data_IF_479680703663
#
_entry.id   IF_479680703663
#
_cell.length_a   1.000
_cell.length_b   1.000
_cell.length_c   1.000
_cell.angle_alpha   90.00
_cell.angle_beta   90.00
_cell.angle_gamma   90.00
#
_symmetry.space_group_name_H-M   'P 1'
#
loop_
_entity.id
_entity.type
_entity.pdbx_description
1 polymer ?
#
# COMPACT_ATOMS: atom_id res chain seq x y z
N UNK A 1 3.51 0.87 16.31
CA UNK A 1 3.66 2.08 15.62
C UNK A 1 2.64 2.38 14.70
N UNK A 2 2.55 4.31 14.53
CA UNK A 2 1.73 4.16 13.44
C UNK A 2 1.70 4.55 12.49
N UNK A 3 1.57 3.72 11.37
CA UNK A 3 1.80 3.96 9.87
C UNK A 3 1.51 5.11 9.22
N UNK A 4 2.07 6.21 8.80
CA UNK A 4 2.11 7.61 7.92
C UNK A 4 1.28 7.30 6.86
N UNK A 5 0.83 5.93 6.00
CA UNK A 5 -0.07 5.79 5.31
C UNK A 5 -1.94 6.09 6.03
N UNK A 6 -2.39 6.58 7.17
CA UNK A 6 -3.31 6.81 7.34
C UNK A 6 -3.87 7.94 7.49
N UNK A 7 -2.97 9.24 7.73
CA UNK A 7 -3.31 10.59 7.55
C UNK A 7 -3.87 10.93 5.89
N UNK A 8 -3.88 10.03 4.85
CA UNK A 8 -4.34 10.45 3.23
C UNK A 8 -5.11 8.94 2.85
N UNK A 9 -6.14 9.81 2.09
CA UNK A 9 -7.34 9.32 2.01
C UNK A 9 -7.02 7.77 0.76
N UNK A 10 -5.99 7.42 0.98
CA UNK A 10 -5.29 6.11 0.71
C UNK A 10 -5.22 5.31 1.77
N UNK A 11 -6.75 4.59 1.70
CA UNK A 11 -6.95 3.69 2.73
C UNK A 11 -6.09 2.24 2.84
N UNK A 12 -5.21 1.78 2.95
CA UNK A 12 -4.46 0.50 3.20
C UNK A 12 -5.40 -0.69 3.58
N UNK A 13 -5.41 -1.20 2.63
CA UNK A 13 -6.31 -2.47 2.91
C UNK A 13 -5.72 -3.63 3.45
N UNK A 14 -4.06 -4.09 2.91
CA UNK A 14 -3.20 -4.96 3.16
C UNK A 14 -2.33 -4.80 2.41
N UNK A 15 -1.49 -5.29 3.79
CA UNK A 15 0.08 -5.61 2.92
C UNK A 15 0.66 -6.46 3.49
N UNK A 16 2.24 -7.37 3.38
CA UNK A 16 2.66 -8.17 4.25
C UNK A 16 3.88 -8.88 3.05
N UNK A 17 4.38 -9.90 3.45
CA UNK A 17 5.53 -10.54 2.40
C UNK A 17 4.16 -11.39 1.53
N UNK A 18 5.35 -11.41 0.33
CA UNK A 18 4.90 -12.79 -0.90
C UNK A 18 4.62 -13.72 0.56
N UNK A 19 3.65 -14.68 -0.04
CA UNK A 19 3.55 -16.24 -0.07
C UNK A 19 4.51 -17.18 -1.29
N UNK A 20 4.45 -16.52 -2.19
CA UNK A 20 5.16 -16.69 -3.37
C UNK A 20 6.21 -17.00 -3.71
N UNK A 21 6.74 -15.62 -3.43
CA UNK A 21 8.53 -15.07 -3.43
C UNK A 21 8.88 -14.92 -2.12
N UNK A 22 10.30 -14.72 -1.31
CA UNK A 22 10.56 -14.86 -0.76
C UNK A 22 10.79 -14.29 0.13
N UNK A 23 11.53 -13.31 -1.21
CA UNK A 23 12.29 -11.37 -0.99
C UNK A 23 10.80 -10.32 -1.55
N UNK A 24 9.38 -11.22 -1.28
CA UNK A 24 8.77 -10.51 -2.13
C UNK A 24 7.49 -9.56 -0.98
N UNK A 25 7.33 -8.22 -1.13
CA UNK A 25 6.33 -7.90 -0.26
C UNK A 25 5.34 -7.11 -1.13
N UNK A 26 3.66 -6.86 -0.64
CA UNK A 26 3.14 -6.54 -1.03
C UNK A 26 2.49 -5.26 -0.53
N UNK A 27 1.70 -4.51 -1.03
CA UNK A 27 0.82 -3.39 -0.27
C UNK A 27 -0.29 -3.00 -1.49
N UNK A 28 -1.88 -3.32 -0.73
CA UNK A 28 -2.74 -2.93 -1.63
C UNK A 28 -3.50 -1.80 -1.12
N UNK A 29 -3.74 -0.50 -1.21
CA UNK A 29 -4.73 0.16 -1.40
C UNK A 29 -5.82 0.50 -2.01
N UNK A 30 -7.24 0.54 -0.85
CA UNK A 30 -8.25 0.88 -1.71
C UNK A 30 -8.49 2.21 -1.87
N UNK A 31 -9.23 2.87 -3.22
CA UNK A 31 -9.53 4.12 -4.04
C UNK A 31 -11.07 4.26 -3.75
N UNK A 32 -11.63 5.36 -3.53
CA UNK A 32 -13.43 5.37 -3.51
C UNK A 32 -13.35 4.81 -5.48
N UNK A 33 -12.53 5.89 -6.31
CA UNK A 33 -12.87 5.33 -7.69
C UNK A 33 -12.09 5.63 -8.07
N UNK A 34 -11.74 5.55 -9.82
CA UNK A 34 -10.36 5.15 -10.49
C UNK A 34 -9.99 7.10 -10.57
N UNK A 35 -11.01 7.81 -10.42
CA UNK A 35 -10.58 9.29 -10.48
C UNK A 35 -10.03 9.85 -9.24
N UNK A 36 -10.25 9.38 -8.08
CA UNK A 36 -9.20 9.47 -7.05
C UNK A 36 -7.65 8.81 -6.85
N UNK A 37 -7.98 7.76 -7.49
CA UNK A 37 -6.24 7.21 -7.28
C UNK A 37 -5.08 8.27 -7.77
N UNK A 38 -5.29 8.69 -8.97
CA UNK A 38 -3.70 9.46 -9.42
C UNK A 38 -4.03 10.61 -8.55
N UNK A 39 -4.84 11.82 -7.94
CA UNK A 39 -4.15 12.47 -7.33
C UNK A 39 -3.73 12.18 -5.89
N UNK A 40 -4.60 11.08 -5.35
CA UNK A 40 -3.92 10.46 -3.25
C UNK A 40 -2.48 10.20 -3.92
N UNK A 41 -2.19 9.10 -5.13
CA UNK A 41 -0.79 9.19 -5.13
C UNK A 41 0.37 10.22 -5.49
N UNK A 42 -0.39 11.02 -6.54
CA UNK A 42 0.50 12.52 -6.62
C UNK A 42 0.91 13.03 -5.20
N UNK A 43 -0.31 12.95 -4.59
CA UNK A 43 -0.31 14.14 -3.03
C UNK A 43 0.88 13.20 -1.96
N UNK A 44 0.49 11.71 -1.74
CA UNK A 44 1.38 11.16 -1.19
C UNK A 44 3.15 10.91 -1.33
N UNK A 45 3.09 11.05 -2.91
CA UNK A 45 4.88 11.07 -2.84
C UNK A 45 5.41 12.28 -3.22
N UNK A 46 4.32 13.08 -3.41
CA UNK A 46 5.09 14.55 -2.95
C UNK A 46 5.02 14.91 -1.94
N UNK A 47 4.62 14.37 -0.83
CA UNK A 47 4.86 14.85 0.49
C UNK A 47 6.20 14.72 1.35
N UNK A 48 6.55 15.18 2.19
CA UNK A 48 7.76 15.69 2.68
C UNK A 48 7.89 14.51 3.79
N UNK A 49 7.01 13.64 4.46
CA UNK A 49 6.66 12.73 4.99
C UNK A 49 7.63 11.59 4.56
N UNK A 50 6.90 11.26 2.72
CA UNK A 50 7.72 10.22 2.26
C UNK A 50 8.84 10.70 1.91
N UNK A 51 9.39 11.58 1.60
CA UNK A 51 10.73 11.94 0.56
C UNK A 51 11.40 12.29 1.42
N UNK A 52 11.47 12.80 2.36
CA UNK A 52 12.33 13.19 3.65
C UNK A 52 12.33 11.90 4.50
N UNK A 53 11.27 11.31 4.38
CA UNK A 53 11.33 9.78 5.03
C UNK A 53 11.72 8.81 4.84
N UNK A 54 10.89 7.72 4.63
CA UNK A 54 11.97 6.17 4.71
C UNK A 54 12.04 5.98 2.94
N UNK A 55 11.74 6.65 2.05
CA UNK A 55 11.68 6.77 0.87
C UNK A 55 13.01 5.81 0.09
N UNK A 56 13.52 6.96 0.57
CA UNK A 56 15.46 6.30 0.04
C UNK A 56 15.91 5.10 0.21
N UNK A 57 15.72 4.58 1.63
CA UNK A 57 16.28 3.36 2.25
C UNK A 57 15.28 2.21 1.68
N UNK A 58 13.62 2.77 2.00
CA UNK A 58 12.74 1.28 0.77
C UNK A 58 13.65 1.02 -0.55
N UNK A 59 13.16 2.22 -1.41
CA UNK A 59 13.65 2.39 -2.84
C UNK A 59 14.66 1.78 -3.24
N UNK A 60 15.81 2.41 -2.40
CA UNK A 60 17.20 1.32 -2.82
C UNK A 60 17.15 -0.15 -2.39
N UNK A 61 16.15 -0.76 -1.61
CA UNK A 61 16.14 -2.38 -1.79
C UNK A 61 15.39 -2.53 -2.71
N UNK A 62 14.48 -2.31 -3.43
CA UNK A 62 13.64 -3.12 -4.29
C UNK A 62 13.95 -2.85 -5.88
N UNK A 63 14.84 -4.34 -5.86
CA UNK A 63 15.54 -4.49 -7.37
C UNK A 63 13.78 -4.67 -8.47
N UNK A 64 13.19 -4.69 -8.56
CA UNK A 64 11.73 -5.12 -9.17
C UNK A 64 10.48 -4.56 -8.75
N UNK A 65 9.82 -3.74 -9.07
CA UNK A 65 8.35 -3.63 -8.82
C UNK A 65 7.43 -3.78 -9.59
N UNK A 66 6.29 -3.93 -9.21
CA UNK A 66 5.00 -4.26 -9.66
C UNK A 66 3.56 -3.48 -9.89
N UNK A 67 3.12 -2.84 -10.23
CA UNK A 67 1.84 -2.15 -9.71
C UNK A 67 0.80 -2.60 -10.56
N UNK A 68 -0.47 -2.97 -10.04
CA UNK A 68 -1.54 -3.30 -11.03
C UNK A 68 -3.26 -2.77 -10.11
N UNK A 69 -3.71 -2.61 -11.13
CA UNK A 69 -5.36 -1.90 -10.64
C UNK A 69 -6.05 -3.29 -11.16
N UNK A 70 -7.37 -3.10 -10.37
CA UNK A 70 -8.25 -4.56 -10.38
C UNK A 70 -9.79 -3.69 -9.34
N UNK A 71 -11.13 -3.93 -9.93
CA UNK A 71 -11.82 -3.64 -9.60
C UNK A 71 -12.80 -4.69 -8.49
N UNK A 72 -12.99 -4.30 -7.45
CA UNK A 72 -13.48 -4.91 -6.49
C UNK A 72 -14.82 -4.25 -5.89
N UNK A 73 -15.49 -4.97 -5.52
CA UNK A 73 -17.09 -4.74 -4.24
C UNK A 73 -16.50 -4.45 -2.92
N UNK A 74 -17.35 -3.91 -2.66
CA UNK A 74 -16.96 -2.93 -1.05
C UNK A 74 -17.21 -3.84 -0.02
N UNK A 75 -17.65 -4.76 -0.23
CA UNK A 75 -17.40 -6.47 0.42
C UNK A 75 -16.09 -7.34 -0.04
N UNK A 76 -15.31 -7.49 -1.08
CA UNK A 76 -14.16 -7.46 -1.48
C UNK A 76 -13.03 -6.88 -0.54
N UNK A 77 -13.09 -5.42 -0.64
CA UNK A 77 -12.58 -4.76 0.13
C UNK A 77 -12.31 -4.84 1.49
N UNK A 78 -13.58 -5.02 2.01
CA UNK A 78 -13.68 -5.07 3.73
C UNK A 78 -13.07 -6.58 3.51
N UNK A 79 -13.16 -7.77 3.26
CA UNK A 79 -12.66 -9.19 3.33
C UNK A 79 -11.15 -8.83 3.27
N UNK A 80 -10.41 -8.51 2.46
CA UNK A 80 -9.18 -7.54 2.58
C UNK A 80 -8.62 -7.33 3.74
N UNK A 81 -9.28 -6.82 4.11
CA UNK A 81 -9.16 -5.70 5.46
C UNK A 81 -9.17 -6.88 6.77
N UNK A 82 -10.33 -7.61 6.62
CA UNK A 82 -10.41 -8.24 7.84
C UNK A 82 -9.54 -9.75 7.70
N UNK A 83 -8.96 -9.93 6.80
CA UNK A 83 -8.45 -11.36 6.36
C UNK A 83 -6.82 -10.84 5.97
N UNK A 84 -6.74 -9.45 6.34
CA UNK A 84 -5.31 -9.43 6.54
C UNK A 84 -4.97 -9.44 7.71
N UNK A 85 -5.26 -9.70 8.92
CA UNK A 85 -4.73 -10.05 10.31
C UNK A 85 -3.60 -10.60 10.80
N UNK A 86 -3.45 -11.66 9.87
CA UNK A 86 -1.95 -12.88 10.13
C UNK A 86 -1.00 -12.87 9.49
N UNK A 87 -0.79 -11.75 9.10
CA UNK A 87 1.09 -11.42 8.60
C UNK A 87 1.48 -10.39 8.37
N UNK A 88 1.49 -9.77 9.98
CA UNK A 88 2.49 -8.63 10.23
C UNK A 88 3.54 -9.38 11.39
N UNK A 89 4.53 -10.39 10.23
CA UNK A 89 5.45 -10.59 10.75
C UNK A 89 7.02 -9.85 10.58
N UNK A 90 7.38 -9.06 11.60
CA UNK A 90 8.40 -9.20 12.36
C UNK A 90 9.14 -7.60 11.74
#
# INVERSE_FOLDING_TARGET
MSSPLRQWETVVVAYGISAQEENGYFLICAYKDQAGLQPSQDQFYASEAWRSGPREGIVAKIETSLSTLVWLSAAGVQDLRTSNTGTQAA
#
